data_IF_363410765533
#
_entry.id   IF_363410765533
#
_cell.length_a   1.000
_cell.length_b   1.000
_cell.length_c   1.000
_cell.angle_alpha   90.00
_cell.angle_beta   90.00
_cell.angle_gamma   90.00
#
_symmetry.space_group_name_H-M   'P 1'
#
loop_
_entity.id
_entity.type
_entity.pdbx_description
1 polymer ?
#
# COMPACT_ATOMS: atom_id res chain seq x y z
N UNK A 1 -16.56 -30.20 47.58
CA UNK A 1 -16.35 -31.27 48.22
C UNK A 1 -16.93 -32.50 47.04
N UNK A 2 -16.10 -33.35 46.77
CA UNK A 2 -16.04 -34.44 45.27
C UNK A 2 -17.19 -35.46 45.72
N UNK A 3 -18.50 -35.65 44.70
CA UNK A 3 -18.89 -37.16 44.42
C UNK A 3 -19.40 -37.24 42.84
N UNK A 4 -18.55 -38.27 42.33
CA UNK A 4 -18.77 -39.11 41.30
C UNK A 4 -19.72 -40.37 41.18
N UNK A 5 -21.21 -40.35 40.60
CA UNK A 5 -21.32 -41.80 40.99
C UNK A 5 -21.47 -42.17 39.29
N UNK A 6 -21.11 -43.62 39.08
CA UNK A 6 -20.80 -44.81 38.32
C UNK A 6 -22.45 -44.75 37.52
N UNK A 7 -22.01 -45.26 36.42
CA UNK A 7 -22.80 -46.55 35.85
C UNK A 7 -22.90 -46.71 34.05
N UNK A 8 -22.69 -47.52 33.32
CA UNK A 8 -22.37 -48.97 33.04
C UNK A 8 -21.93 -49.55 31.78
N UNK A 9 -21.12 -50.19 31.63
CA UNK A 9 -20.92 -50.67 30.19
C UNK A 9 -21.62 -52.25 30.37
N UNK A 10 -22.08 -52.60 28.79
CA UNK A 10 -20.74 -53.71 28.69
C UNK A 10 -21.16 -54.37 27.14
N UNK A 11 -20.20 -54.58 26.26
CA UNK A 11 -19.23 -55.78 25.39
C UNK A 11 -19.42 -55.34 24.74
N UNK A 12 -18.36 -55.81 23.39
CA UNK A 12 -17.69 -56.89 23.51
C UNK A 12 -16.49 -57.40 22.66
N UNK A 13 -15.25 -57.79 22.81
CA UNK A 13 -14.11 -58.39 22.74
C UNK A 13 -13.54 -58.07 21.19
N UNK A 14 -12.14 -58.35 20.75
CA UNK A 14 -10.81 -58.91 21.27
C UNK A 14 -9.94 -58.53 20.62
N UNK A 15 -8.51 -58.38 20.38
CA UNK A 15 -7.72 -58.74 21.21
C UNK A 15 -6.18 -58.54 20.77
N UNK A 16 -5.27 -57.65 21.52
CA UNK A 16 -4.05 -58.14 22.10
C UNK A 16 -3.01 -59.03 21.20
N UNK A 17 -1.91 -58.25 21.24
CA UNK A 17 -0.18 -58.56 21.48
C UNK A 17 -0.12 -57.57 22.03
N UNK A 18 0.86 -57.38 23.53
CA UNK A 18 1.48 -57.96 24.06
C UNK A 18 3.12 -57.56 23.87
N UNK A 19 3.66 -56.42 24.33
CA UNK A 19 5.12 -55.76 24.73
C UNK A 19 5.49 -56.97 25.68
N UNK A 20 7.17 -56.34 25.51
CA UNK A 20 8.16 -56.56 26.45
C UNK A 20 9.09 -57.71 26.76
N UNK A 21 10.25 -57.39 27.43
CA UNK A 21 11.25 -57.06 27.01
C UNK A 21 12.81 -56.97 26.72
N UNK A 22 13.81 -56.97 26.97
CA UNK A 22 14.90 -56.78 27.96
C UNK A 22 16.24 -57.35 26.86
N UNK A 23 17.48 -56.54 27.47
CA UNK A 23 19.31 -56.66 26.78
C UNK A 23 19.32 -56.93 25.85
N UNK A 24 20.56 -56.60 25.00
CA UNK A 24 21.72 -56.05 25.80
C UNK A 24 23.20 -56.61 25.06
N UNK A 25 23.87 -55.66 24.94
CA UNK A 25 25.09 -55.31 24.83
C UNK A 25 25.86 -55.97 23.21
N UNK A 26 26.86 -54.91 22.95
CA UNK A 26 27.97 -55.83 21.70
C UNK A 26 27.58 -55.53 20.35
N UNK A 27 28.40 -54.20 20.07
CA UNK A 27 29.26 -54.34 18.75
C UNK A 27 30.45 -54.87 18.54
N UNK A 28 31.20 -55.40 17.59
CA UNK A 28 31.64 -54.89 16.79
C UNK A 28 31.24 -55.55 15.14
N UNK A 29 32.12 -55.24 13.95
CA UNK A 29 32.50 -55.61 12.83
C UNK A 29 31.25 -55.28 11.61
N UNK A 30 31.85 -54.42 10.54
CA UNK A 30 31.47 -54.45 9.48
C UNK A 30 33.31 -55.33 8.91
N UNK A 31 32.97 -55.78 7.60
CA UNK A 31 32.28 -55.83 6.14
C UNK A 31 31.76 -56.91 5.36
N UNK A 32 30.63 -56.37 4.88
CA UNK A 32 30.93 -57.33 3.47
C UNK A 32 29.92 -56.91 2.11
N UNK A 33 30.56 -56.39 1.03
CA UNK A 33 29.72 -55.59 0.37
C UNK A 33 29.54 -57.15 -0.33
N UNK A 34 28.66 -57.33 -1.69
CA UNK A 34 29.08 -57.26 -2.88
C UNK A 34 28.20 -56.16 -3.96
N UNK A 35 28.65 -55.88 -5.03
CA UNK A 35 28.65 -56.15 -6.32
C UNK A 35 27.19 -55.06 -6.92
N UNK A 36 27.82 -53.92 -7.74
CA UNK A 36 26.86 -53.61 -8.72
C UNK A 36 26.59 -53.84 -9.71
N UNK A 37 25.55 -54.36 -10.30
CA UNK A 37 25.28 -54.10 -11.42
C UNK A 37 24.38 -53.89 -11.91
N UNK A 38 25.28 -52.36 -12.65
CA UNK A 38 25.00 -50.96 -13.35
C UNK A 38 23.78 -51.50 -14.78
N UNK A 39 22.52 -50.83 -14.83
CA UNK A 39 22.14 -50.49 -16.12
C UNK A 39 21.68 -49.04 -15.60
N UNK A 40 22.69 -48.09 -16.96
CA UNK A 40 22.79 -46.95 -16.96
C UNK A 40 21.30 -46.82 -17.83
N UNK A 41 21.08 -46.02 -17.54
CA UNK A 41 20.00 -44.87 -17.62
C UNK A 41 20.50 -43.43 -18.14
N UNK A 42 20.93 -42.48 -18.95
CA UNK A 42 21.31 -41.77 -19.66
C UNK A 42 20.40 -40.34 -18.96
N UNK A 43 20.66 -39.59 -18.27
CA UNK A 43 20.03 -37.85 -18.11
C UNK A 43 20.33 -37.44 -19.18
N UNK A 44 18.74 -37.33 -20.09
CA UNK A 44 18.88 -36.08 -21.08
C UNK A 44 19.28 -34.67 -20.79
N UNK A 45 20.92 -34.71 -20.46
CA UNK A 45 20.62 -32.91 -20.96
C UNK A 45 20.18 -32.00 -21.81
N UNK A 46 19.05 -31.59 -21.57
CA UNK A 46 18.33 -30.44 -22.57
C UNK A 46 18.46 -29.04 -22.46
N UNK A 47 19.45 -28.81 -22.49
CA UNK A 47 19.98 -27.25 -22.60
C UNK A 47 20.42 -27.38 -24.29
N UNK A 48 19.83 -26.38 -25.38
CA UNK A 48 19.51 -25.97 -26.52
C UNK A 48 18.84 -27.41 -27.31
N UNK A 49 17.72 -26.64 -27.85
CA UNK A 49 17.05 -26.24 -28.99
C UNK A 49 15.52 -26.57 -28.67
N UNK A 50 15.14 -24.76 -29.19
CA UNK A 50 13.85 -24.67 -29.64
C UNK A 50 13.62 -22.85 -29.94
N UNK A 51 15.19 -22.88 -30.51
CA UNK A 51 14.59 -21.24 -31.43
C UNK A 51 14.20 -22.05 -32.61
N UNK A 52 12.84 -21.20 -33.03
CA UNK A 52 12.30 -21.75 -34.41
C UNK A 52 10.87 -22.19 -33.26
N UNK A 53 9.71 -21.38 -33.45
CA UNK A 53 8.68 -21.00 -33.65
C UNK A 53 8.20 -19.76 -33.19
N UNK A 54 8.23 -19.02 -34.32
CA UNK A 54 7.92 -17.29 -33.76
C UNK A 54 6.46 -16.84 -33.52
N UNK A 55 6.20 -16.57 -32.29
CA UNK A 55 4.84 -15.68 -32.21
C UNK A 55 5.66 -15.12 -31.38
N UNK A 56 5.20 -13.23 -31.39
CA UNK A 56 6.24 -12.65 -30.33
C UNK A 56 7.19 -11.81 -30.73
N UNK A 57 7.16 -11.23 -32.22
CA UNK A 57 8.30 -10.24 -32.47
C UNK A 57 8.15 -9.01 -31.25
N UNK A 58 8.92 -8.68 -30.81
CA UNK A 58 9.13 -7.43 -29.62
C UNK A 58 9.44 -6.34 -30.22
N UNK A 59 9.41 -6.25 -31.13
CA UNK A 59 10.56 -5.05 -31.75
C UNK A 59 9.90 -3.76 -33.04
N UNK A 60 8.10 -3.80 -32.74
CA UNK A 60 7.24 -3.03 -33.57
C UNK A 60 6.78 -1.98 -32.68
N UNK A 61 7.40 -1.04 -31.96
CA UNK A 61 7.06 0.41 -31.55
C UNK A 61 7.94 2.12 -31.57
N UNK A 62 8.44 1.51 -32.81
CA UNK A 62 9.04 2.73 -32.87
C UNK A 62 9.33 3.33 -34.71
N UNK A 63 8.34 3.65 -35.17
CA UNK A 63 8.30 4.44 -36.97
C UNK A 63 6.99 4.92 -37.02
N UNK A 64 6.56 6.17 -36.70
CA UNK A 64 5.87 6.53 -37.47
C UNK A 64 6.10 7.91 -37.41
N UNK A 65 6.82 9.19 -38.18
CA UNK A 65 6.92 10.04 -38.42
C UNK A 65 6.27 10.45 -39.60
N UNK A 66 4.76 11.52 -39.43
CA UNK A 66 5.21 12.35 -40.66
C UNK A 66 5.70 13.75 -41.02
N UNK A 67 6.28 13.98 -41.95
CA UNK A 67 6.95 15.25 -42.44
C UNK A 67 5.68 16.12 -42.80
N UNK A 68 6.39 17.26 -42.36
CA UNK A 68 5.51 18.61 -42.18
C UNK A 68 5.10 18.83 -43.64
N UNK A 69 4.52 20.16 -44.03
CA UNK A 69 4.07 21.27 -43.16
C UNK A 69 2.97 21.96 -44.34
N UNK A 70 2.02 22.54 -42.84
CA UNK A 70 1.39 24.07 -43.71
C UNK A 70 0.20 24.11 -43.45
N UNK A 71 0.10 25.42 -43.05
CA UNK A 71 -1.03 26.05 -42.59
C UNK A 71 -1.97 26.39 -41.39
N UNK A 72 -2.18 27.51 -40.54
CA UNK A 72 -3.23 28.24 -40.31
C UNK A 72 -3.97 27.37 -39.09
N UNK A 73 -3.55 28.45 -37.96
CA UNK A 73 -4.62 28.49 -36.86
C UNK A 73 -6.06 29.21 -37.04
N UNK A 74 -7.12 28.38 -36.76
CA UNK A 74 -8.28 28.27 -36.53
C UNK A 74 -9.33 27.56 -35.56
N UNK A 75 -9.55 27.79 -34.54
CA UNK A 75 -10.51 27.40 -33.57
C UNK A 75 -11.96 27.70 -34.21
N UNK A 76 -12.39 26.32 -33.78
CA UNK A 76 -13.97 26.36 -33.94
C UNK A 76 -14.85 26.16 -32.58
N UNK A 77 -15.30 26.89 -32.40
CA UNK A 77 -16.43 27.25 -31.26
C UNK A 77 -17.63 26.62 -31.46
N UNK A 78 -18.10 26.14 -30.39
CA UNK A 78 -19.76 25.66 -30.37
C UNK A 78 -20.29 27.05 -29.85
N UNK A 79 -21.52 26.64 -30.65
CA UNK A 79 -22.27 27.82 -30.90
C UNK A 79 -23.56 28.42 -29.81
N UNK A 80 -22.77 29.84 -29.29
CA UNK A 80 -23.55 30.31 -28.73
C UNK A 80 -25.11 30.86 -29.26
N UNK A 81 -26.07 30.48 -28.83
CA UNK A 81 -27.21 31.50 -28.77
C UNK A 81 -27.54 32.32 -28.78
N UNK A 82 -27.27 33.24 -29.51
CA UNK A 82 -27.78 34.72 -29.28
C UNK A 82 -28.32 35.41 -30.43
N UNK A 83 -29.56 35.60 -30.23
CA UNK A 83 -30.29 35.97 -31.75
C UNK A 83 -30.52 37.63 -31.25
N UNK A 84 -29.96 38.42 -31.95
CA UNK A 84 -30.12 40.30 -31.88
C UNK A 84 -31.72 40.28 -32.01
N UNK A 85 -31.63 40.69 -30.47
CA UNK A 85 -33.16 41.39 -30.72
C UNK A 85 -33.14 43.07 -31.55
N UNK A 86 -34.02 43.04 -32.31
CA UNK A 86 -33.84 44.33 -33.26
C UNK A 86 -34.43 45.92 -32.26
N UNK A 87 -33.66 46.50 -31.97
CA UNK A 87 -33.86 47.88 -31.10
C UNK A 87 -34.86 49.03 -31.96
N UNK A 88 -36.12 48.85 -32.58
CA UNK A 88 -36.79 49.77 -32.62
C UNK A 88 -37.05 51.19 -31.99
N UNK A 89 -36.78 52.48 -32.77
CA UNK A 89 -36.89 53.88 -32.24
C UNK A 89 -37.77 54.30 -30.46
N UNK A 90 -37.45 55.36 -29.86
CA UNK A 90 -37.34 56.80 -29.32
C UNK A 90 -38.36 56.54 -28.26
N UNK A 91 -37.90 56.63 -26.91
CA UNK A 91 -38.31 57.55 -26.04
C UNK A 91 -37.44 58.49 -25.44
N UNK A 92 -37.20 59.88 -26.01
CA UNK A 92 -36.44 60.77 -25.61
C UNK A 92 -36.36 61.38 -23.96
N UNK A 93 -36.54 60.68 -22.41
CA UNK A 93 -36.50 61.11 -21.51
C UNK A 93 -35.60 61.78 -21.10
N UNK A 94 -35.26 62.98 -19.67
CA UNK A 94 -34.47 63.83 -19.47
C UNK A 94 -33.43 62.46 -18.52
N UNK A 95 -31.80 63.78 -18.87
CA UNK A 95 -30.89 63.56 -18.04
C UNK A 95 -31.18 63.84 -16.69
N UNK A 96 -31.59 62.92 -15.50
CA UNK A 96 -31.03 63.01 -14.15
C UNK A 96 -29.28 64.20 -13.66
N UNK A 97 -29.60 65.26 -13.35
CA UNK A 97 -28.82 66.02 -13.13
C UNK A 97 -27.79 65.34 -12.04
N UNK A 98 -26.27 65.57 -12.47
CA UNK A 98 -25.33 65.33 -11.32
C UNK A 98 -25.47 65.83 -9.51
N UNK A 99 -25.47 64.79 -9.32
CA UNK A 99 -25.71 65.20 -7.29
C UNK A 99 -26.51 63.56 -6.84
N UNK A 100 -26.96 63.01 -7.72
CA UNK A 100 -27.59 61.59 -6.95
C UNK A 100 -27.02 60.43 -6.59
N UNK A 101 -25.73 60.72 -7.07
CA UNK A 101 -24.88 59.10 -6.98
C UNK A 101 -23.95 59.36 -5.28
N UNK A 102 -23.59 60.42 -5.41
CA UNK A 102 -23.41 60.97 -4.18
C UNK A 102 -24.05 61.23 -2.66
N UNK A 103 -25.04 61.77 -3.46
CA UNK A 103 -26.27 61.38 -2.08
C UNK A 103 -26.65 60.11 -1.49
N UNK A 104 -26.40 59.17 -2.68
CA UNK A 104 -27.27 57.86 -2.18
C UNK A 104 -25.80 56.80 -1.65
N UNK A 105 -24.73 57.65 -1.40
CA UNK A 105 -23.48 56.71 -0.11
C UNK A 105 -23.25 57.34 0.92
N UNK A 106 -24.19 58.38 1.59
CA UNK A 106 -24.46 59.25 2.69
C UNK A 106 -25.89 59.13 3.70
N UNK A 107 -26.12 58.53 3.12
CA UNK A 107 -28.02 58.27 3.64
C UNK A 107 -27.97 56.48 3.87
N UNK A 108 -27.33 56.20 5.61
CA UNK A 108 -28.04 55.11 6.25
C UNK A 108 -28.21 54.26 5.59
N UNK A 109 -26.86 53.32 5.13
CA UNK A 109 -26.98 51.72 4.21
C UNK A 109 -27.71 50.73 5.34
N UNK A 110 -28.57 51.00 6.31
CA UNK A 110 -28.92 49.97 6.92
C UNK A 110 -30.23 48.85 5.84
N UNK A 111 -30.97 50.00 5.33
CA UNK A 111 -31.63 49.66 4.61
C UNK A 111 -31.75 49.05 3.47
N UNK A 112 -30.37 48.93 3.01
CA UNK A 112 -30.01 48.33 1.72
C UNK A 112 -28.96 47.09 1.67
N UNK A 113 -28.72 47.20 3.19
CA UNK A 113 -28.14 45.82 3.79
C UNK A 113 -29.21 45.12 4.15
N UNK A 114 -30.27 45.30 4.67
CA UNK A 114 -31.56 44.37 4.92
C UNK A 114 -31.79 44.06 3.73
N UNK A 115 -32.17 44.20 2.52
CA UNK A 115 -32.48 43.93 1.61
C UNK A 115 -31.64 43.01 0.49
N UNK A 116 -30.22 43.51 0.94
CA UNK A 116 -29.91 42.01 0.23
C UNK A 116 -29.63 41.12 0.98
N UNK A 117 -29.19 41.15 2.25
CA UNK A 117 -28.93 40.19 3.15
C UNK A 117 -30.74 39.16 2.96
N UNK A 118 -31.75 39.65 3.34
CA UNK A 118 -33.12 39.12 2.79
C UNK A 118 -33.13 38.55 1.66
N UNK A 119 -32.39 39.28 0.47
CA UNK A 119 -32.80 38.72 -1.02
C UNK A 119 -31.66 37.89 -0.65
N UNK A 120 -30.44 37.60 -0.54
CA UNK A 120 -29.34 36.50 -0.63
C UNK A 120 -29.57 35.43 0.44
N UNK A 121 -30.21 35.60 1.48
CA UNK A 121 -30.73 34.76 2.43
C UNK A 121 -32.10 33.85 1.85
N UNK A 122 -33.31 34.68 1.34
CA UNK A 122 -34.26 34.30 0.74
C UNK A 122 -33.96 33.17 -0.11
N UNK A 123 -32.93 33.61 -1.39
CA UNK A 123 -32.34 32.70 -2.23
C UNK A 123 -31.87 31.45 -1.72
N UNK A 124 -31.30 31.91 -0.49
CA UNK A 124 -30.66 30.90 0.19
C UNK A 124 -31.37 29.65 0.60
N UNK A 125 -32.04 30.32 1.52
CA UNK A 125 -33.65 29.05 2.22
C UNK A 125 -34.44 28.63 1.27
N UNK A 126 -35.14 29.37 0.02
CA UNK A 126 -35.76 28.98 -0.97
C UNK A 126 -34.97 27.44 -1.92
N UNK A 127 -33.67 27.75 -1.85
CA UNK A 127 -32.66 26.72 -2.78
C UNK A 127 -32.37 26.02 -2.05
N UNK A 128 -32.42 25.72 -0.94
CA UNK A 128 -31.60 25.14 0.19
C UNK A 128 -32.30 24.53 1.60
N UNK A 129 -33.55 25.55 1.33
CA UNK A 129 -34.55 25.34 2.45
C UNK A 129 -35.82 23.92 2.11
N UNK A 130 -36.11 24.73 1.16
CA UNK A 130 -37.66 23.82 0.32
C UNK A 130 -37.31 22.47 -0.45
N UNK A 131 -35.83 22.19 -0.86
CA UNK A 131 -35.66 21.16 -1.39
C UNK A 131 -34.94 20.13 -0.85
N UNK A 132 -35.77 19.66 0.25
CA UNK A 132 -35.06 18.10 1.24
C UNK A 132 -33.89 17.52 0.74
N UNK A 133 -32.96 17.39 1.08
CA UNK A 133 -31.67 16.48 0.72
C UNK A 133 -30.88 16.66 -0.53
N UNK A 134 -29.56 17.09 -0.33
CA UNK A 134 -29.08 16.68 -1.52
C UNK A 134 -28.91 14.98 -1.75
N UNK A 135 -29.95 14.88 -2.52
CA UNK A 135 -29.79 13.53 -3.15
C UNK A 135 -29.04 13.66 -4.52
N UNK A 136 -27.53 13.27 -4.12
CA UNK A 136 -26.71 13.14 -5.32
C UNK A 136 -27.74 13.01 -6.50
N UNK A 137 -27.45 13.75 -7.66
CA UNK A 137 -28.39 13.49 -8.73
C UNK A 137 -27.86 12.23 -9.61
N UNK A 138 -28.71 11.40 -10.19
CA UNK A 138 -28.61 10.40 -10.72
C UNK A 138 -27.54 10.13 -11.73
N UNK A 139 -26.60 10.64 -11.66
CA UNK A 139 -25.54 10.87 -12.12
C UNK A 139 -24.35 9.58 -11.89
N UNK A 140 -24.47 8.17 -12.37
CA UNK A 140 -23.38 7.34 -12.53
C UNK A 140 -23.77 6.30 -13.26
N UNK A 141 -23.74 6.08 -14.19
CA UNK A 141 -23.87 4.93 -15.34
C UNK A 141 -22.88 3.70 -14.15
N UNK A 142 -23.17 1.91 -14.95
CA UNK A 142 -23.15 1.15 -14.02
C UNK A 142 -21.26 1.73 -14.15
N UNK A 143 -20.55 1.48 -12.96
CA UNK A 143 -19.31 0.99 -12.33
C UNK A 143 -18.62 -0.16 -13.00
N UNK A 144 -19.00 -0.87 -12.86
CA UNK A 144 -19.38 -2.70 -12.97
C UNK A 144 -20.54 -3.17 -14.10
N UNK A 145 -19.83 -3.69 -15.33
CA UNK A 145 -21.34 -4.45 -15.81
C UNK A 145 -20.49 -5.65 -16.53
N UNK A 146 -21.38 -6.54 -16.56
CA UNK A 146 -21.40 -7.71 -17.03
C UNK A 146 -22.58 -8.70 -17.61
N UNK A 147 -22.94 -8.40 -18.91
CA UNK A 147 -24.45 -8.95 -19.44
C UNK A 147 -25.09 -8.01 -18.68
N UNK A 148 -26.27 -8.40 -18.47
CA UNK A 148 -27.53 -8.13 -17.58
C UNK A 148 -27.54 -7.29 -16.31
N UNK A 149 -26.04 -8.17 -15.61
CA UNK A 149 -25.48 -7.77 -14.12
C UNK A 149 -25.09 -6.23 -14.29
N UNK A 150 -25.74 -5.44 -13.51
CA UNK A 150 -24.52 -4.19 -13.34
C UNK A 150 -24.55 -3.54 -11.91
N UNK A 151 -23.63 -2.96 -11.53
CA UNK A 151 -23.22 -2.47 -9.74
C UNK A 151 -22.65 -0.53 -10.33
N UNK A 152 -23.35 0.04 -9.89
CA UNK A 152 -23.36 1.39 -9.94
C UNK A 152 -22.40 1.94 -8.70
N UNK A 153 -22.14 3.22 -8.81
CA UNK A 153 -21.00 4.17 -7.67
C UNK A 153 -21.55 3.61 -5.82
N UNK A 154 -22.74 3.40 -5.21
CA UNK A 154 -23.16 3.16 -4.43
C UNK A 154 -23.10 2.45 -4.15
N UNK A 155 -23.48 0.65 -5.22
CA UNK A 155 -22.78 -0.53 -5.19
C UNK A 155 -21.41 -0.52 -4.56
N UNK A 156 -19.97 0.18 -5.28
CA UNK A 156 -18.81 0.28 -4.87
C UNK A 156 -18.65 0.70 -3.87
N UNK A 157 -19.16 2.44 -3.07
CA UNK A 157 -18.70 2.83 -1.82
C UNK A 157 -19.60 1.64 -0.81
N UNK A 158 -20.44 1.28 -0.63
CA UNK A 158 -21.17 0.21 -0.01
C UNK A 158 -19.64 -1.12 0.57
N UNK A 159 -19.38 -1.94 -0.23
CA UNK A 159 -18.58 -2.78 -0.39
C UNK A 159 -17.11 -1.58 0.44
N UNK A 160 -16.83 -0.89 -0.28
CA UNK A 160 -15.44 0.07 0.44
C UNK A 160 -15.77 0.29 1.38
N UNK A 161 -17.02 0.15 2.35
CA UNK A 161 -16.77 0.92 3.47
C UNK A 161 -16.61 -0.43 4.33
N UNK A 162 -17.63 -1.26 4.17
CA UNK A 162 -17.70 -2.85 4.72
C UNK A 162 -16.24 -3.39 4.87
N UNK A 163 -15.39 -3.27 3.84
CA UNK A 163 -13.74 -3.37 4.36
C UNK A 163 -13.13 -2.28 5.12
N UNK A 164 -13.42 -1.31 4.83
CA UNK A 164 -12.47 -0.31 5.67
C UNK A 164 -13.02 -0.46 7.22
N UNK A 165 -14.38 -0.77 7.57
CA UNK A 165 -14.36 -1.17 8.81
C UNK A 165 -13.81 -2.61 9.33
N UNK A 166 -13.55 -3.26 8.14
CA UNK A 166 -13.30 -5.06 8.82
C UNK A 166 -11.37 -4.16 8.99
N UNK A 167 -10.78 -3.65 8.00
CA UNK A 167 -9.57 -3.44 8.31
C UNK A 167 -8.89 -2.46 9.73
N UNK A 168 -9.90 -1.21 9.52
CA UNK A 168 -10.05 -0.67 10.63
C UNK A 168 -9.88 -1.80 12.18
N UNK A 169 -10.80 -2.42 12.36
CA UNK A 169 -11.24 -3.54 13.46
C UNK A 169 -9.89 -4.30 13.47
N UNK A 170 -8.69 -5.13 12.53
CA UNK A 170 -7.90 -5.69 12.36
C UNK A 170 -6.71 -5.37 12.93
N UNK A 171 -6.46 -3.84 12.39
CA UNK A 171 -5.30 -2.96 12.49
C UNK A 171 -5.35 -1.48 13.19
N UNK A 172 -6.33 -1.33 14.08
CA UNK A 172 -6.42 -0.57 14.87
C UNK A 172 -6.25 0.82 14.96
N UNK A 173 -5.40 1.64 15.48
CA UNK A 173 -4.34 2.64 15.19
C UNK A 173 -3.70 2.68 14.11
N UNK A 174 -3.12 1.48 13.70
CA UNK A 174 -2.36 1.26 12.65
C UNK A 174 -2.49 1.64 11.02
N UNK A 175 -4.05 1.65 11.07
CA UNK A 175 -4.49 2.05 10.08
C UNK A 175 -5.30 3.35 9.40
N UNK A 176 -4.29 4.02 8.47
CA UNK A 176 -4.30 4.79 7.70
C UNK A 176 -6.10 4.90 6.65
N UNK A 177 -6.72 5.35 6.77
CA UNK A 177 -8.06 5.19 5.90
C UNK A 177 -7.79 6.06 4.52
N UNK A 178 -6.95 7.59 4.61
CA UNK A 178 -6.54 7.87 3.86
C UNK A 178 -5.20 7.32 2.58
N UNK A 179 -4.14 6.47 3.43
CA UNK A 179 -3.70 5.63 2.50
C UNK A 179 -4.29 4.53 1.93
N UNK A 180 -5.06 3.53 2.49
CA UNK A 180 -5.76 2.75 1.76
C UNK A 180 -6.84 3.03 1.23
N UNK A 181 -7.38 4.20 0.93
CA UNK A 181 -8.63 4.57 -0.18
C UNK A 181 -8.14 3.95 -1.13
N UNK A 182 -7.61 4.46 -2.17
CA UNK A 182 -7.19 3.60 -2.97
C UNK A 182 -7.14 1.70 -3.49
N UNK A 183 -6.17 1.71 -2.90
CA UNK A 183 -6.59 -0.16 -2.32
C UNK A 183 -7.66 -0.93 -2.26
N UNK A 184 -8.78 0.42 -1.39
CA UNK A 184 -10.47 -0.06 -0.59
C UNK A 184 -10.80 -0.20 -2.11
N UNK A 185 -10.80 1.12 -2.85
CA UNK A 185 -11.73 0.86 -4.05
C UNK A 185 -11.83 0.26 -5.02
N UNK A 186 -10.63 -0.27 -5.29
CA UNK A 186 -9.92 -1.42 -6.10
C UNK A 186 -10.31 -2.34 -6.11
N UNK A 187 -10.02 -3.29 -4.93
CA UNK A 187 -10.54 -3.87 -4.19
C UNK A 187 -12.03 -4.33 -4.40
N UNK A 188 -12.46 -3.43 -4.08
CA UNK A 188 -14.32 -3.44 -4.35
C UNK A 188 -14.74 -3.09 -5.37
N UNK A 189 -13.73 -2.64 -6.67
CA UNK A 189 -14.56 -2.72 -7.88
C UNK A 189 -13.89 -4.23 -8.64
N UNK A 190 -12.65 -4.73 -8.11
CA UNK A 190 -12.13 -6.16 -8.86
C UNK A 190 -13.60 -7.31 -7.78
N UNK A 191 -13.82 -7.20 -6.68
CA UNK A 191 -14.89 -7.81 -6.03
C UNK A 191 -16.50 -8.20 -7.11
N UNK A 192 -16.56 -6.92 -7.30
CA UNK A 192 -17.49 -6.64 -8.02
C UNK A 192 -18.09 -7.05 -9.18
N UNK A 193 -16.75 -6.64 -10.12
CA UNK A 193 -16.43 -7.68 -11.13
C UNK A 193 -16.48 -9.00 -11.46
N UNK A 194 -15.88 -9.34 -10.43
CA UNK A 194 -16.09 -10.92 -10.10
C UNK A 194 -17.37 -11.39 -9.66
N UNK A 195 -17.97 -10.65 -9.50
CA UNK A 195 -19.36 -11.33 -8.85
C UNK A 195 -20.04 -11.06 -9.81
N UNK A 196 -20.10 -9.62 -10.48
CA UNK A 196 -20.85 -9.88 -11.92
C UNK A 196 -20.92 -10.39 -13.46
N UNK A 197 -19.48 -10.97 -12.96
CA UNK A 197 -18.87 -12.10 -14.47
C UNK A 197 -19.58 -13.11 -13.88
N UNK A 198 -19.27 -13.81 -13.10
CA UNK A 198 -19.90 -15.22 -12.10
C UNK A 198 -21.21 -15.09 -12.01
N UNK A 199 -22.33 -14.47 -12.23
CA UNK A 199 -23.38 -14.74 -11.66
C UNK A 199 -23.84 -14.58 -13.24
N UNK A 200 -23.09 -13.76 -14.17
CA UNK A 200 -23.44 -13.55 -16.13
C UNK A 200 -23.45 -15.43 -16.54
N UNK A 201 -22.23 -15.56 -16.02
CA UNK A 201 -21.98 -17.03 -16.52
C UNK A 201 -23.10 -18.11 -16.00
N UNK A 202 -22.88 -18.12 -14.31
CA UNK A 202 -23.75 -18.90 -13.98
C UNK A 202 -25.73 -18.66 -15.13
N UNK A 203 -26.28 -17.50 -14.87
CA UNK A 203 -27.44 -17.57 -15.57
C UNK A 203 -27.17 -17.93 -16.83
N UNK A 204 -26.14 -17.87 -17.86
CA UNK A 204 -25.62 -18.49 -19.40
C UNK A 204 -25.89 -20.03 -19.02
N UNK A 205 -25.26 -20.78 -18.12
CA UNK A 205 -25.78 -22.14 -17.70
C UNK A 205 -26.76 -22.38 -17.07
N UNK A 206 -28.06 -21.89 -17.25
CA UNK A 206 -28.83 -22.08 -16.53
C UNK A 206 -29.39 -21.77 -14.84
N UNK A 207 -28.72 -21.59 -14.60
CA UNK A 207 -28.34 -21.14 -12.70
C UNK A 207 -29.44 -20.47 -12.61
N UNK A 208 -30.23 -20.90 -11.43
CA UNK A 208 -30.95 -19.69 -10.98
C UNK A 208 -31.04 -19.82 -9.42
N UNK A 209 -31.16 -18.41 -9.00
CA UNK A 209 -31.27 -17.92 -7.59
C UNK A 209 -32.80 -18.38 -7.00
N UNK A 210 -33.10 -19.27 -6.26
CA UNK A 210 -34.93 -18.84 -6.19
C UNK A 210 -35.11 -18.70 -5.16
N UNK A 211 -36.08 -18.51 -4.93
CA UNK A 211 -36.97 -17.78 -3.56
C UNK A 211 -36.65 -18.34 -2.52
N UNK A 212 -36.41 -19.98 -2.67
CA UNK A 212 -36.42 -20.27 -1.48
C UNK A 212 -34.95 -20.00 -0.67
N UNK A 213 -34.02 -20.34 -1.49
CA UNK A 213 -32.52 -19.98 -1.11
C UNK A 213 -32.35 -18.34 -0.91
N UNK A 214 -33.17 -17.34 -1.26
CA UNK A 214 -32.91 -16.36 -0.74
C UNK A 214 -33.86 -16.50 0.57
N UNK A 215 -34.49 -16.73 1.17
CA UNK A 215 -35.11 -16.76 2.38
C UNK A 215 -34.53 -17.94 3.36
N UNK A 216 -33.71 -18.30 2.78
CA UNK A 216 -32.58 -19.56 3.83
C UNK A 216 -31.34 -18.73 3.94
N UNK A 217 -30.74 -17.83 2.78
CA UNK A 217 -29.70 -16.69 3.42
C UNK A 217 -29.71 -15.49 4.41
N UNK A 218 -31.22 -15.47 4.26
CA UNK A 218 -31.77 -14.00 4.83
C UNK A 218 -32.27 -14.97 6.31
N UNK A 219 -32.25 -16.16 6.54
CA UNK A 219 -32.41 -16.75 8.05
C UNK A 219 -30.77 -16.64 8.60
N UNK A 220 -30.07 -16.63 7.82
CA UNK A 220 -29.17 -16.62 8.90
C UNK A 220 -28.34 -15.44 8.65
N UNK A 221 -28.75 -14.54 7.76
CA UNK A 221 -27.95 -12.76 7.82
C UNK A 221 -28.38 -11.98 9.54
N UNK A 222 -29.00 -12.92 10.24
CA UNK A 222 -29.72 -12.02 11.28
C UNK A 222 -30.77 -10.95 11.18
N UNK A 223 -31.50 -10.87 9.83
CA UNK A 223 -32.43 -10.10 9.72
C UNK A 223 -33.90 -11.44 10.43
N UNK A 224 -33.69 -11.73 11.23
CA UNK A 224 -34.31 -12.54 11.95
C UNK A 224 -35.42 -12.01 12.95
N UNK A 225 -36.22 -11.81 13.70
CA UNK A 225 -37.24 -11.70 14.59
C UNK A 225 -36.89 -13.02 15.73
N UNK A 226 -37.04 -12.49 16.52
CA UNK A 226 -36.98 -12.91 18.04
C UNK A 226 -37.71 -14.39 17.71
N UNK A 227 -38.46 -15.05 17.34
CA UNK A 227 -38.71 -16.05 17.04
C UNK A 227 -38.66 -17.05 16.05
N UNK A 228 -37.42 -16.50 15.33
CA UNK A 228 -36.45 -16.90 14.10
C UNK A 228 -36.84 -17.03 13.10
N UNK A 229 -38.42 -16.49 12.83
CA UNK A 229 -39.03 -16.30 11.40
C UNK A 229 -38.03 -15.31 11.09
N UNK A 230 -38.30 -14.81 9.19
CA UNK A 230 -38.07 -13.01 9.12
C UNK A 230 -38.89 -12.28 9.06
N UNK A 231 -37.90 -11.21 9.98
CA UNK A 231 -38.43 -9.88 10.16
C UNK A 231 -38.68 -9.08 9.04
N UNK A 232 -40.04 -8.55 8.40
CA UNK A 232 -40.36 -8.31 7.54
C UNK A 232 -39.91 -6.80 7.44
N UNK A 233 -39.98 -6.08 8.04
CA UNK A 233 -39.69 -4.78 8.54
C UNK A 233 -38.89 -4.26 8.79
N UNK A 234 -37.46 -5.40 9.81
CA UNK A 234 -36.10 -5.17 9.94
C UNK A 234 -35.33 -5.06 8.25
N UNK A 235 -36.08 -6.49 7.50
CA UNK A 235 -35.22 -6.36 6.30
C UNK A 235 -35.34 -5.17 5.43
N UNK A 236 -36.80 -4.68 5.13
CA UNK A 236 -36.90 -3.18 4.63
C UNK A 236 -36.35 -2.27 5.09
N UNK A 237 -36.56 -2.29 6.21
CA UNK A 237 -35.61 -0.88 6.70
C UNK A 237 -33.95 -1.18 6.46
N UNK A 238 -33.37 -2.20 6.25
CA UNK A 238 -32.40 -2.48 5.95
C UNK A 238 -32.05 -2.33 4.74
N UNK A 239 -32.82 -2.94 3.97
CA UNK A 239 -32.87 -2.88 2.21
C UNK A 239 -33.16 -1.12 2.00
N UNK A 240 -33.88 -0.49 2.30
CA UNK A 240 -33.57 0.97 1.92
C UNK A 240 -32.54 1.45 2.41
N UNK A 241 -32.25 1.69 3.67
CA UNK A 241 -31.27 2.39 4.03
C UNK A 241 -29.66 2.00 3.60
N UNK A 242 -29.08 0.51 3.26
CA UNK A 242 -28.47 -0.10 2.39
C UNK A 242 -27.98 0.10 0.82
N UNK A 243 -29.54 -0.18 0.72
CA UNK A 243 -29.06 -0.74 -0.70
C UNK A 243 -30.02 0.32 -1.60
N UNK A 244 -30.91 1.15 -0.92
CA UNK A 244 -31.62 2.20 -1.18
C UNK A 244 -33.33 2.25 -1.43
N UNK A 245 -33.74 0.60 -2.18
CA UNK A 245 -35.36 -0.02 -2.33
C UNK A 245 -34.88 -1.45 -2.03
N UNK A 246 -36.01 -2.39 -1.50
CA UNK A 246 -35.90 -3.82 -1.56
C UNK A 246 -35.45 -4.59 -2.77
N UNK A 247 -36.46 -4.09 -3.84
CA UNK A 247 -36.34 -4.57 -5.35
C UNK A 247 -34.64 -4.68 -5.32
N UNK A 248 -34.22 -3.45 -5.59
CA UNK A 248 -32.08 -3.42 -5.44
C UNK A 248 -31.14 -4.35 -4.73
N UNK A 249 -32.18 -4.33 -3.48
CA UNK A 249 -31.39 -5.66 -2.37
C UNK A 249 -32.08 -6.77 -3.10
N UNK A 250 -32.68 -7.34 -3.13
CA UNK A 250 -33.41 -8.80 -4.19
C UNK A 250 -32.64 -8.80 -5.53
N UNK A 251 -32.37 -7.89 -6.36
CA UNK A 251 -31.88 -8.24 -7.64
C UNK A 251 -30.10 -8.16 -7.04
N UNK A 252 -29.43 -7.69 -6.05
CA UNK A 252 -27.88 -7.82 -5.92
C UNK A 252 -27.70 -9.56 -5.09
N UNK A 253 -29.07 -9.41 -4.02
CA UNK A 253 -28.79 -10.66 -3.99
C UNK A 253 -28.81 -12.16 -4.60
N UNK A 254 -29.74 -11.91 -5.66
CA UNK A 254 -29.96 -12.75 -6.42
C UNK A 254 -28.50 -12.91 -7.32
N UNK A 255 -27.74 -11.70 -7.74
CA UNK A 255 -26.37 -11.67 -8.10
C UNK A 255 -25.12 -12.55 -7.24
N UNK A 256 -25.64 -12.12 -6.28
CA UNK A 256 -24.36 -12.88 -5.16
C UNK A 256 -24.91 -14.25 -4.98
N UNK A 257 -25.95 -14.40 -5.01
CA UNK A 257 -26.35 -16.11 -4.76
C UNK A 257 -26.22 -17.19 -6.02
N UNK A 258 -26.06 -16.29 -7.44
CA UNK A 258 -25.82 -16.65 -8.79
C UNK A 258 -23.99 -17.13 -8.67
N UNK A 259 -23.33 -16.11 -8.45
CA UNK A 259 -21.98 -16.16 -8.70
C UNK A 259 -21.42 -16.90 -7.62
N UNK A 260 -22.02 -17.00 -6.27
CA UNK A 260 -21.44 -17.36 -5.01
C UNK A 260 -22.20 -19.15 -6.01
N UNK A 261 -22.96 -20.20 -6.43
CA UNK A 261 -23.36 -21.25 -7.54
C UNK A 261 -22.68 -21.51 -8.19
N UNK A 262 -22.17 -20.29 -9.00
CA UNK A 262 -21.28 -20.67 -10.29
C UNK A 262 -19.83 -21.09 -9.63
N UNK A 263 -19.50 -20.21 -8.61
CA UNK A 263 -18.40 -20.52 -7.94
C UNK A 263 -18.08 -21.72 -7.18
N UNK A 264 -19.41 -22.44 -6.69
CA UNK A 264 -19.21 -23.51 -6.31
C UNK A 264 -19.25 -24.87 -7.05
N UNK A 265 -19.78 -24.17 -8.50
CA UNK A 265 -19.92 -25.36 -9.53
C UNK A 265 -18.54 -25.69 -10.21
N UNK A 266 -17.73 -24.64 -10.39
CA UNK A 266 -16.28 -24.67 -10.75
C UNK A 266 -15.22 -25.56 -9.80
N UNK A 267 -15.84 -25.32 -8.32
CA UNK A 267 -14.55 -26.08 -7.26
C UNK A 267 -15.24 -27.42 -7.55
N UNK A 268 -16.60 -27.30 -7.61
CA UNK A 268 -16.97 -29.30 -7.46
C UNK A 268 -16.62 -29.70 -8.58
N UNK A 269 -16.45 -29.43 -9.96
CA UNK A 269 -16.28 -29.53 -11.11
C UNK A 269 -14.49 -30.14 -11.33
N UNK A 270 -13.96 -29.59 -10.34
CA UNK A 270 -12.59 -30.40 -10.44
C UNK A 270 -12.53 -31.68 -10.11
N UNK A 271 -12.26 -32.48 -10.84
CA UNK A 271 -11.52 -33.82 -10.71
C UNK A 271 -10.33 -33.67 -10.02
N UNK A 272 -10.15 -33.96 -9.11
CA UNK A 272 -8.70 -34.54 -8.26
C UNK A 272 -8.38 -36.25 -8.35
N UNK A 273 -6.78 -36.14 -9.15
CA UNK A 273 -6.70 -37.73 -8.76
C UNK A 273 -5.93 -37.82 -7.22
N UNK A 274 -6.05 -39.16 -6.72
CA UNK A 274 -5.64 -39.44 -5.77
C UNK A 274 -4.56 -39.06 -6.05
N UNK A 275 -3.60 -39.53 -7.04
CA UNK A 275 -2.07 -38.86 -7.65
C UNK A 275 -1.26 -37.51 -6.91
N UNK A 276 -2.52 -36.87 -7.42
CA UNK A 276 -2.42 -35.14 -7.41
C UNK A 276 -2.65 -34.83 -6.15
N UNK A 277 -3.37 -34.88 -5.33
CA UNK A 277 -3.52 -34.92 -3.98
C UNK A 277 -2.53 -34.81 -2.97
N UNK A 278 -1.77 -36.81 -3.35
CA UNK A 278 -0.50 -36.99 -2.73
C UNK A 278 1.03 -36.27 -2.82
N UNK A 279 1.21 -35.89 -4.33
CA UNK A 279 1.58 -35.17 -4.92
C UNK A 279 1.94 -33.45 -4.30
N UNK A 280 0.82 -32.64 -4.42
CA UNK A 280 0.28 -31.70 -3.90
C UNK A 280 0.70 -31.84 -1.70
N UNK A 281 0.37 -32.97 -1.43
CA UNK A 281 0.70 -32.66 0.56
C UNK A 281 2.02 -32.97 0.08
N UNK A 282 2.72 -34.01 -0.44
CA UNK A 282 4.38 -34.15 -0.62
C UNK A 282 4.95 -32.53 -0.94
N UNK A 283 4.71 -31.57 -1.66
CA UNK A 283 5.18 -30.48 -2.04
C UNK A 283 5.16 -29.67 -0.85
N UNK A 284 4.13 -29.97 -0.09
CA UNK A 284 3.38 -28.51 0.81
C UNK A 284 4.05 -28.67 2.11
N UNK A 285 4.40 -30.38 2.35
CA UNK A 285 5.09 -30.58 3.43
C UNK A 285 6.44 -31.32 3.01
N UNK A 286 7.15 -30.64 2.55
CA UNK A 286 8.54 -30.91 1.70
C UNK A 286 9.27 -29.75 2.50
N UNK A 287 10.13 -30.13 3.16
CA UNK A 287 11.20 -29.43 3.90
C UNK A 287 12.67 -29.56 3.16
N UNK A 288 13.02 -28.49 2.96
CA UNK A 288 14.47 -28.54 2.33
C UNK A 288 15.22 -28.26 3.02
N UNK A 289 16.61 -28.88 4.17
CA UNK A 289 17.51 -28.34 4.54
C UNK A 289 18.78 -27.95 3.80
N UNK A 290 18.85 -26.94 3.63
CA UNK A 290 20.18 -25.98 3.00
C UNK A 290 21.12 -25.47 3.93
N UNK A 291 22.22 -26.43 3.59
CA UNK A 291 23.56 -25.57 4.24
C UNK A 291 24.18 -24.73 3.46
N UNK A 292 24.58 -23.22 3.85
CA UNK A 292 24.51 -22.65 3.61
C UNK A 292 25.99 -21.50 4.34
N UNK A 293 27.03 -21.13 3.69
CA UNK A 293 27.86 -20.28 4.61
C UNK A 293 27.40 -18.97 4.41
N UNK A 294 27.74 -18.25 5.26
CA UNK A 294 27.31 -17.09 5.08
C UNK A 294 28.55 -16.03 5.19
N UNK A 295 29.27 -15.08 4.45
CA UNK A 295 30.46 -14.84 4.46
C UNK A 295 29.51 -12.88 4.94
N UNK A 296 30.07 -12.44 6.15
CA UNK A 296 29.53 -11.28 6.53
C UNK A 296 30.95 -10.38 5.72
N UNK A 297 31.07 -9.67 4.94
CA UNK A 297 31.86 -8.87 4.29
C UNK A 297 32.39 -7.99 5.00
N UNK A 298 31.55 -7.27 6.64
CA UNK A 298 32.44 -6.48 7.24
C UNK A 298 33.27 -7.14 8.19
N UNK A 299 33.31 -8.18 8.33
CA UNK A 299 34.59 -8.98 9.73
C UNK A 299 35.20 -9.77 8.33
N UNK A 300 36.62 -9.63 8.20
CA UNK A 300 37.61 -10.27 8.04
C UNK A 300 38.01 -11.28 8.69
N UNK A 301 37.75 -12.42 8.05
CA UNK A 301 38.16 -13.93 9.08
C UNK A 301 39.43 -13.50 9.55
N UNK A 302 39.74 -13.97 10.63
CA UNK A 302 41.08 -13.95 11.63
C UNK A 302 42.80 -15.08 10.87
N UNK A 303 41.84 -16.03 10.06
CA UNK A 303 42.83 -16.64 9.54
C UNK A 303 43.01 -16.33 8.01
N UNK A 304 42.51 -14.97 7.28
CA UNK A 304 42.59 -14.43 6.34
C UNK A 304 43.91 -13.33 6.07
N UNK A 305 44.88 -13.81 5.54
CA UNK A 305 46.00 -12.94 5.72
C UNK A 305 46.04 -12.25 4.34
N UNK A 306 46.03 -11.27 4.15
CA UNK A 306 46.02 -10.85 3.40
C UNK A 306 47.48 -10.14 2.85
N UNK A 307 47.90 -10.63 1.61
CA UNK A 307 49.23 -10.41 1.31
C UNK A 307 49.86 -8.53 1.43
N UNK A 308 50.98 -8.88 1.67
CA UNK A 308 51.50 -7.60 1.63
C UNK A 308 51.60 -7.36 -0.03
N UNK A 309 50.90 -5.81 -0.35
CA UNK A 309 51.13 -5.09 -1.81
C UNK A 309 49.53 -5.77 -2.38
N UNK A 310 48.67 -6.15 -1.73
CA UNK A 310 47.18 -7.10 -2.28
C UNK A 310 46.28 -5.23 -2.76
N UNK A 311 46.53 -4.59 -1.39
CA UNK A 311 45.86 -2.78 -1.83
C UNK A 311 46.35 -1.97 -2.93
N UNK A 312 47.72 -2.09 -3.12
CA UNK A 312 48.30 -1.98 -4.48
C UNK A 312 47.82 -2.39 -5.43
N UNK A 313 48.08 -3.59 -5.84
CA UNK A 313 47.54 -4.29 -6.98
C UNK A 313 46.38 -4.24 -7.38
N UNK A 314 45.45 -3.79 -6.38
CA UNK A 314 44.05 -3.93 -6.75
C UNK A 314 43.78 -2.48 -7.35
N UNK A 315 44.42 -1.42 -6.81
CA UNK A 315 44.45 0.01 -7.70
C UNK A 315 45.14 -0.19 -8.85
N UNK A 316 46.14 -1.06 -9.00
CA UNK A 316 46.17 -0.88 -10.26
C UNK A 316 45.69 -2.03 -11.18
N UNK A 317 44.97 -2.91 -10.92
CA UNK A 317 43.76 -3.71 -11.84
C UNK A 317 42.43 -3.21 -11.81
N UNK A 318 41.99 -2.61 -11.02
CA UNK A 318 40.65 -1.53 -10.91
C UNK A 318 40.54 -0.49 -10.12
N UNK A 319 41.19 0.56 -11.08
CA UNK A 319 41.24 1.95 -10.41
C UNK A 319 39.80 2.63 -10.23
N UNK A 320 39.34 2.31 -10.94
CA UNK A 320 37.71 2.91 -11.00
C UNK A 320 37.18 2.19 -9.96
N UNK A 321 36.78 1.25 -9.51
CA UNK A 321 36.31 0.55 -8.49
C UNK A 321 36.97 0.97 -7.16
N UNK A 322 38.20 1.20 -6.94
CA UNK A 322 38.53 1.73 -5.83
C UNK A 322 37.88 3.16 -5.89
N UNK A 323 38.15 4.10 -6.66
CA UNK A 323 37.80 5.40 -6.41
C UNK A 323 36.44 5.49 -5.86
N UNK A 324 34.96 5.03 -6.99
CA UNK A 324 33.97 4.69 -6.64
C UNK A 324 33.59 4.52 -5.00
N UNK A 325 34.13 3.52 -4.41
CA UNK A 325 34.05 2.64 -3.24
C UNK A 325 34.62 3.97 -2.64
N UNK A 326 35.65 4.21 -2.68
CA UNK A 326 36.01 5.89 -1.57
C UNK A 326 35.21 6.58 -2.02
N UNK A 327 34.86 7.23 -3.23
CA UNK A 327 33.53 8.03 -2.88
C UNK A 327 32.58 8.31 -2.47
N UNK A 328 32.08 6.72 -2.27
CA UNK A 328 30.77 6.63 -1.63
C UNK A 328 30.94 6.48 -0.28
N UNK A 329 31.81 6.38 0.51
CA UNK A 329 32.25 6.22 1.89
C UNK A 329 33.73 7.26 2.68
N UNK A 330 33.33 8.40 1.82
CA UNK A 330 34.43 9.68 2.00
C UNK A 330 34.03 9.99 3.64
N UNK A 331 32.74 10.35 3.67
CA UNK A 331 32.77 10.76 5.36
C UNK A 331 33.25 9.84 6.36
N UNK A 332 33.72 8.43 6.00
CA UNK A 332 34.42 7.30 7.22
C UNK A 332 36.03 7.30 7.13
N UNK A 333 36.55 8.14 5.63
CA UNK A 333 37.81 8.11 5.99
C UNK A 333 37.78 10.17 6.44
N UNK A 334 37.23 10.69 6.66
CA UNK A 334 37.74 12.19 6.79
C UNK A 334 38.44 11.57 8.46
N UNK A 335 38.91 12.55 8.63
CA UNK A 335 40.20 12.73 10.03
C UNK A 335 39.95 14.44 10.23
N UNK A 336 39.65 14.27 11.30
CA UNK A 336 39.31 15.55 12.24
C UNK A 336 40.25 16.54 11.76
N UNK A 337 40.46 17.77 12.17
CA UNK A 337 41.65 18.66 11.92
C UNK A 337 42.54 18.82 13.17
N UNK A 338 43.36 18.70 12.48
CA UNK A 338 44.71 18.21 13.65
C UNK A 338 45.25 19.64 13.55
N UNK A 339 45.78 20.15 14.71
CA UNK A 339 46.59 21.51 14.99
C UNK A 339 47.60 21.32 15.57
N UNK A 340 48.97 21.37 15.25
CA UNK A 340 50.00 21.63 15.62
C UNK A 340 49.89 22.88 16.79
N UNK A 341 50.42 22.37 18.13
CA UNK A 341 49.99 23.83 18.78
C UNK A 341 51.26 23.94 19.54
N UNK A 342 52.04 24.90 19.68
CA UNK A 342 53.10 25.31 20.48
C UNK A 342 52.54 26.48 21.44
N UNK A 343 53.29 26.17 23.25
CA UNK A 343 52.88 26.86 23.89
C UNK A 343 54.01 27.53 25.17
N UNK A 344 53.81 28.82 25.70
CA UNK A 344 54.81 29.07 26.84
C UNK A 344 54.00 29.52 27.47
N UNK A 345 54.46 29.31 28.83
CA UNK A 345 53.70 29.11 30.51
C UNK A 345 55.08 29.97 31.25
N UNK A 346 54.71 30.92 31.73
CA UNK A 346 55.11 31.78 33.00
C UNK A 346 54.81 31.49 34.21
N UNK A 347 55.46 30.41 34.77
CA UNK A 347 55.03 29.96 36.33
C UNK A 347 54.87 31.38 37.13
N UNK A 348 54.24 30.99 38.04
CA UNK A 348 54.09 31.80 39.20
C UNK A 348 53.98 30.96 40.81
N UNK A 349 55.22 31.19 41.90
CA UNK A 349 55.01 30.78 43.28
C UNK A 349 54.17 31.01 44.07
N UNK A 350 53.50 32.04 44.36
CA UNK A 350 52.61 32.45 45.40
C UNK A 350 51.41 32.54 44.53
N UNK A 351 50.26 32.08 45.38
CA UNK A 351 48.64 32.02 44.50
C UNK A 351 48.44 33.26 44.76
N UNK A 352 48.73 35.06 45.17
CA UNK A 352 48.06 35.97 45.61
C UNK A 352 48.12 36.52 44.03
N UNK A 353 47.20 37.89 44.21
CA UNK A 353 46.85 38.69 43.02
C UNK A 353 48.38 39.75 42.31
N UNK A 354 49.07 39.92 43.15
CA UNK A 354 50.30 40.36 42.58
C UNK A 354 51.35 39.75 41.73
N UNK A 355 51.52 38.49 42.23
CA UNK A 355 52.08 37.30 41.46
C UNK A 355 51.14 37.06 40.55
N UNK A 356 49.95 37.03 40.09
CA UNK A 356 49.26 36.32 39.05
C UNK A 356 49.57 37.58 38.05
N UNK A 357 49.31 39.16 38.39
CA UNK A 357 49.78 40.37 37.16
C UNK A 357 51.09 40.16 36.99
N UNK A 358 52.23 39.89 37.93
CA UNK A 358 53.38 40.04 37.53
C UNK A 358 54.12 38.98 36.36
N UNK A 359 52.99 37.68 36.17
CA UNK A 359 53.16 36.43 35.38
C UNK A 359 52.28 36.91 34.07
N UNK A 360 51.31 38.01 34.26
CA UNK A 360 50.31 38.41 32.95
C UNK A 360 50.94 38.91 32.58
N UNK A 361 51.82 40.24 33.05
CA UNK A 361 52.31 41.14 32.50
C UNK A 361 53.81 40.67 31.81
N UNK A 362 54.37 39.89 32.18
CA UNK A 362 55.66 38.57 31.24
C UNK A 362 54.82 37.93 30.31
N UNK A 363 53.93 37.50 30.23
CA UNK A 363 53.07 36.76 29.24
C UNK A 363 53.54 38.10 28.41
N UNK A 364 52.36 38.50 28.50
CA UNK A 364 52.02 40.07 27.41
C UNK A 364 53.09 40.62 27.01
N UNK A 365 54.22 40.67 27.97
CA UNK A 365 55.43 41.33 27.36
C UNK A 365 56.04 40.56 26.02
N UNK A 366 56.00 39.26 25.92
CA UNK A 366 56.14 37.92 25.69
C UNK A 366 55.61 38.06 24.20
N UNK A 367 54.42 37.99 24.06
CA UNK A 367 52.88 38.03 23.57
C UNK A 367 53.52 39.05 22.14
N UNK A 368 53.44 40.53 23.12
CA UNK A 368 54.11 41.31 21.45
C UNK A 368 55.55 41.22 21.10
N UNK A 369 56.62 41.01 21.61
CA UNK A 369 57.53 40.43 20.89
C UNK A 369 57.30 39.19 19.93
N UNK A 370 56.68 38.34 20.01
CA UNK A 370 56.30 37.39 19.09
C UNK A 370 55.46 37.83 18.01
N UNK A 371 54.68 38.68 18.30
CA UNK A 371 53.57 39.67 17.73
C UNK A 371 54.32 40.55 16.40
N UNK A 372 55.68 41.09 16.89
CA UNK A 372 56.17 42.18 16.63
C UNK A 372 57.05 41.14 15.43
N UNK A 373 57.33 39.75 15.68
CA UNK A 373 58.20 38.91 14.73
C UNK A 373 58.90 38.54 15.08
N UNK A 374 59.20 38.04 16.34
CA UNK A 374 60.49 37.57 16.70
C UNK A 374 60.12 35.88 16.77
N UNK A 375 60.71 35.31 16.59
CA UNK A 375 60.59 33.33 16.44
C UNK A 375 60.28 32.91 18.20
N UNK A 376 59.40 32.25 17.98
CA UNK A 376 58.58 31.66 19.12
C UNK A 376 59.78 30.45 19.32
N UNK A 377 60.60 29.46 18.89
CA UNK A 377 61.40 28.82 19.53
C UNK A 377 62.46 29.84 20.41
N UNK A 378 62.93 31.00 19.72
CA UNK A 378 63.77 31.77 20.47
C UNK A 378 63.14 32.16 21.82
N UNK A 379 62.00 32.50 21.98
CA UNK A 379 61.29 33.17 22.96
C UNK A 379 60.96 32.24 23.91
N UNK A 380 60.85 31.17 23.46
CA UNK A 380 60.10 29.92 24.52
C UNK A 380 61.54 29.68 25.22
N UNK A 381 62.64 29.80 25.02
CA UNK A 381 64.02 29.49 25.56
C UNK A 381 64.31 30.05 26.62
N UNK A 382 64.02 31.76 26.44
CA UNK A 382 63.92 32.85 27.51
C UNK A 382 63.27 33.02 28.71
N UNK A 383 61.90 32.36 28.42
CA UNK A 383 60.55 32.30 29.41
C UNK A 383 60.92 31.06 30.17
#
# INVERSE_FOLDING_TARGET
MRTRGCWQSPGRWRGRWKTSPGFGSEAPAAPCAPAATGSGRRFPRIAKSLSQKGVFDASEAASYQPRGKGATSEGFALPVFFAPVPWGSFARGKAPGEGVLLQILRRGSRAVLWVVIIGVGGVFVLYLGFQGGFSPAPGSGPVVSAGGFSFDGRDLERIRRSMEVRYREALGEQFDSEAARGFLVESAGRMLQRSALLAWQGERMGLTASDAEIRDYLRGSGLVGADGQLDRDRITQYAESEFGSVRRFQERLRADLLAEKMAGLIRDSAAVSDAEARDAVRYQLEEVKIAAVRFDGRTVPPELELPEGAAEALIQQDPERVRKGYEARKSEFDRPEQAQIRHILARFEQDDDAAKQAARARIDAIRKRIEGGVDFAAVASEA
#
